data_IF_870828969271
#
_entry.id   IF_870828969271
#
_cell.length_a   1.000
_cell.length_b   1.000
_cell.length_c   1.000
_cell.angle_alpha   90.00
_cell.angle_beta   90.00
_cell.angle_gamma   90.00
#
_symmetry.space_group_name_H-M   'P 1'
#
loop_
_entity.id
_entity.type
_entity.pdbx_description
1 polymer ?
#
# COMPACT_ATOMS: atom_id res chain seq x y z
N UNK A 1 -2.31 -7.54 -14.96
CA UNK A 1 -1.29 -8.15 -14.71
C UNK A 1 -1.87 -9.56 -15.47
N UNK A 2 -3.72 -9.96 -15.28
CA UNK A 2 -4.02 -10.93 -15.56
C UNK A 2 -4.31 -11.70 -14.52
N UNK A 3 -4.27 -11.77 -13.37
CA UNK A 3 -4.37 -12.64 -12.06
C UNK A 3 -5.90 -13.18 -12.16
N UNK A 4 -5.90 -14.53 -11.91
CA UNK A 4 -6.91 -15.40 -11.87
C UNK A 4 -7.76 -14.29 -10.26
N UNK A 5 -9.19 -14.54 -10.43
CA UNK A 5 -10.16 -14.34 -9.47
C UNK A 5 -10.38 -12.58 -9.36
N UNK A 6 -9.71 -11.90 -9.96
CA UNK A 6 -10.18 -10.23 -9.91
C UNK A 6 -11.77 -9.90 -10.44
N UNK A 7 -12.26 -11.18 -11.02
CA UNK A 7 -13.97 -10.89 -11.40
C UNK A 7 -14.68 -11.40 -10.03
N UNK A 8 -13.52 -11.62 -9.12
CA UNK A 8 -14.73 -12.32 -8.02
C UNK A 8 -15.39 -11.61 -7.05
N UNK A 9 -14.91 -10.01 -6.90
CA UNK A 9 -15.09 -8.71 -6.27
C UNK A 9 -15.59 -7.98 -7.29
N UNK A 10 -16.85 -7.36 -6.58
CA UNK A 10 -17.48 -6.36 -7.61
C UNK A 10 -17.03 -5.18 -6.89
N UNK A 11 -15.95 -4.22 -6.90
CA UNK A 11 -15.53 -3.24 -6.56
C UNK A 11 -16.86 -2.40 -6.22
N UNK A 12 -17.33 -1.35 -7.18
CA UNK A 12 -18.10 -0.53 -7.54
C UNK A 12 -19.51 -1.14 -6.87
N UNK A 13 -19.69 -1.81 -6.75
CA UNK A 13 -20.74 -2.53 -5.78
C UNK A 13 -20.45 -2.59 -4.22
N UNK A 14 -19.60 -2.83 -3.88
CA UNK A 14 -19.52 -3.03 -2.67
C UNK A 14 -19.04 -0.94 -2.08
N UNK A 15 -18.38 -0.22 -2.68
CA UNK A 15 -18.79 0.89 -2.31
C UNK A 15 -20.10 1.61 -2.50
N UNK A 16 -20.70 1.22 -3.13
CA UNK A 16 -21.88 1.69 -3.06
C UNK A 16 -22.31 1.15 -1.96
N UNK A 17 -22.47 -0.15 -1.73
CA UNK A 17 -23.23 -0.65 -0.73
C UNK A 17 -22.29 -0.26 0.58
N UNK A 18 -21.43 -0.02 0.74
CA UNK A 18 -20.62 0.76 1.69
C UNK A 18 -21.38 2.14 1.97
N UNK A 19 -21.13 2.51 1.50
CA UNK A 19 -21.66 4.30 1.43
C UNK A 19 -23.51 4.48 1.99
N UNK A 20 -24.17 3.46 1.48
CA UNK A 20 -26.16 3.35 1.23
C UNK A 20 -26.22 2.79 2.52
N UNK A 21 -25.96 1.59 2.42
CA UNK A 21 -26.24 -0.10 3.61
C UNK A 21 -24.61 -0.98 3.85
N UNK A 22 -24.19 -0.55 4.87
CA UNK A 22 -22.90 -0.75 5.34
C UNK A 22 -23.16 -2.26 6.33
N UNK A 23 -24.09 -2.30 6.74
CA UNK A 23 -24.76 -3.78 7.62
C UNK A 23 -25.14 -4.59 6.75
N UNK A 24 -25.42 -4.40 5.16
CA UNK A 24 -26.00 -5.24 4.49
C UNK A 24 -25.03 -5.91 3.56
N UNK A 25 -23.72 -5.61 3.60
CA UNK A 25 -22.51 -6.22 2.94
C UNK A 25 -22.52 -7.78 3.38
N UNK A 26 -22.39 -8.15 2.58
CA UNK A 26 -22.26 -9.76 2.49
C UNK A 26 -20.86 -10.35 3.05
N UNK A 27 -21.07 -11.63 3.68
CA UNK A 27 -19.34 -11.83 4.39
C UNK A 27 -18.04 -11.35 3.87
N UNK A 28 -18.00 -12.08 1.86
CA UNK A 28 -17.00 -11.50 1.21
C UNK A 28 -16.56 -10.13 0.96
N UNK A 29 -17.29 -9.65 0.94
CA UNK A 29 -17.34 -8.12 0.56
C UNK A 29 -17.17 -7.09 2.17
N UNK A 30 -17.30 -7.82 2.97
CA UNK A 30 -17.74 -7.46 4.86
C UNK A 30 -15.35 -7.80 4.59
N UNK A 31 -15.31 -8.86 4.29
CA UNK A 31 -13.60 -9.58 4.60
C UNK A 31 -12.72 -8.35 3.38
N UNK A 32 -13.31 -8.58 2.32
CA UNK A 32 -12.60 -7.43 0.92
C UNK A 32 -12.38 -5.92 1.91
N UNK A 33 -13.62 -5.07 2.72
CA UNK A 33 -13.51 -4.27 3.23
C UNK A 33 -12.79 -4.07 4.29
N UNK A 34 -12.48 -4.75 4.84
CA UNK A 34 -12.15 -5.00 5.99
C UNK A 34 -10.90 -4.91 6.13
N UNK A 35 -10.42 -5.80 5.60
CA UNK A 35 -8.76 -5.93 5.00
C UNK A 35 -8.24 -4.60 4.27
N UNK A 36 -8.89 -4.46 3.27
CA UNK A 36 -8.23 -3.01 2.84
C UNK A 36 -8.37 -1.91 3.88
N UNK A 37 -8.86 -1.57 4.88
CA UNK A 37 -9.33 -0.95 5.83
C UNK A 37 -8.03 -0.67 6.55
N UNK A 38 -8.21 -1.93 7.00
CA UNK A 38 -6.49 -2.53 8.49
C UNK A 38 -5.66 -2.29 7.45
N UNK A 39 -5.16 -2.97 6.28
CA UNK A 39 -4.00 -2.46 5.59
C UNK A 39 -3.85 -0.96 5.35
N UNK A 40 -5.21 -0.52 5.40
CA UNK A 40 -4.67 1.66 4.84
C UNK A 40 -4.33 1.90 6.49
N UNK A 41 -4.78 1.50 7.24
CA UNK A 41 -4.70 2.07 8.36
C UNK A 41 -3.42 1.41 9.10
N UNK A 42 -2.91 0.02 8.90
CA UNK A 42 -1.91 -0.29 9.79
C UNK A 42 -0.51 0.16 8.45
N UNK A 43 -0.48 0.62 6.88
CA UNK A 43 0.32 0.89 6.20
C UNK A 43 1.12 2.20 6.94
N UNK A 44 0.61 3.06 7.53
CA UNK A 44 0.84 4.49 7.79
C UNK A 44 2.29 4.40 8.75
N UNK A 45 2.08 4.50 9.51
CA UNK A 45 2.99 4.10 10.44
C UNK A 45 4.57 3.54 10.45
N UNK A 46 4.42 2.29 9.89
CA UNK A 46 5.53 1.73 9.32
C UNK A 46 6.02 2.59 8.21
N UNK A 47 5.50 3.03 7.39
CA UNK A 47 5.99 4.04 6.44
C UNK A 47 6.77 5.15 6.63
N UNK A 48 5.89 5.90 7.62
CA UNK A 48 6.70 7.04 8.47
C UNK A 48 7.87 6.86 9.18
N UNK A 49 8.36 5.56 9.93
CA UNK A 49 9.65 5.30 10.01
C UNK A 49 10.87 4.62 8.81
N UNK A 50 10.40 4.81 7.57
CA UNK A 50 11.31 4.40 6.43
C UNK A 50 11.61 6.19 6.14
N UNK A 51 10.94 7.07 6.45
CA UNK A 51 11.10 8.39 5.93
C UNK A 51 12.01 9.19 7.33
N UNK A 52 12.25 10.56 6.93
CA UNK A 52 13.24 11.56 7.43
C UNK A 52 12.32 11.15 9.00
N UNK A 53 13.32 11.70 9.96
CA UNK A 53 12.75 11.24 11.70
C UNK A 53 11.43 12.87 11.68
N UNK A 54 11.76 14.22 10.88
CA UNK A 54 10.99 15.14 11.36
C UNK A 54 9.34 14.87 10.23
N UNK A 55 9.42 13.95 9.32
CA UNK A 55 8.43 13.64 9.03
C UNK A 55 7.41 13.00 9.39
N UNK A 56 8.24 11.85 9.86
CA UNK A 56 7.87 10.59 11.29
C UNK A 56 7.07 11.37 12.28
N UNK A 57 7.73 12.09 13.16
CA UNK A 57 7.49 13.25 14.39
C UNK A 57 6.27 14.42 13.83
N UNK A 58 5.85 14.70 12.65
CA UNK A 58 5.22 15.52 12.07
C UNK A 58 3.75 14.75 11.83
N UNK A 59 3.61 13.48 11.56
CA UNK A 59 2.48 12.56 10.97
C UNK A 59 2.47 11.36 12.24
N UNK A 60 2.90 10.65 12.67
CA UNK A 60 2.89 9.75 14.00
C UNK A 60 1.36 9.49 14.60
N UNK A 61 1.42 10.95 15.07
CA UNK A 61 -0.11 11.33 15.82
C UNK A 61 -1.74 11.17 14.75
N UNK A 62 -1.71 11.89 13.85
CA UNK A 62 -2.89 11.63 12.64
C UNK A 62 -2.78 10.33 12.16
N UNK A 63 -1.77 9.93 12.01
CA UNK A 63 -1.76 8.25 11.59
C UNK A 63 -2.11 7.18 12.19
N UNK A 64 -1.84 7.24 13.89
CA UNK A 64 -2.26 6.40 14.89
C UNK A 64 -4.07 6.60 14.96
N UNK A 65 -4.26 8.47 15.11
CA UNK A 65 -5.63 8.40 14.81
C UNK A 65 -6.36 7.89 13.59
N UNK A 66 -5.97 7.77 12.23
CA UNK A 66 -6.53 6.84 11.46
C UNK A 66 -6.75 5.65 11.34
N UNK A 67 -5.65 4.74 11.93
CA UNK A 67 -5.62 3.54 12.25
C UNK A 67 -6.81 3.18 12.96
N UNK A 68 -6.83 4.15 14.03
CA UNK A 68 -7.71 3.66 15.55
C UNK A 68 -9.34 3.87 14.94
N UNK A 69 -9.27 4.96 14.16
CA UNK A 69 -10.86 4.98 13.73
C UNK A 69 -11.11 3.96 12.40
N UNK A 70 -9.98 3.58 11.50
CA UNK A 70 -10.29 2.22 10.75
C UNK A 70 -10.84 1.17 11.51
N UNK A 71 -9.70 0.95 12.15
CA UNK A 71 -10.29 -0.37 13.13
C UNK A 71 -11.42 -0.38 13.52
N UNK A 72 -12.20 0.83 14.06
CA UNK A 72 -13.39 1.07 14.67
C UNK A 72 -14.50 1.20 13.84
N UNK A 73 -14.35 1.04 12.32
CA UNK A 73 -15.35 1.01 11.15
C UNK A 73 -14.88 -0.23 11.15
N UNK A 74 -14.05 -1.27 11.01
CA UNK A 74 -14.22 -2.55 10.42
C UNK A 74 -14.77 -3.43 11.73
N UNK A 75 -14.60 -2.97 13.04
CA UNK A 75 -14.86 -3.95 13.89
C UNK A 75 -16.46 -3.73 13.47
N UNK A 76 -17.00 -2.41 13.61
CA UNK A 76 -18.84 -2.67 13.11
C UNK A 76 -19.01 -3.09 11.84
N UNK A 77 -18.57 -3.51 10.97
CA UNK A 77 -18.42 -4.25 9.37
C UNK A 77 -18.52 -5.72 9.72
N UNK A 78 -17.57 -5.97 10.61
CA UNK A 78 -17.12 -7.58 10.87
C UNK A 78 -17.92 -7.89 11.99
N UNK A 79 -18.56 -7.12 13.01
CA UNK A 79 -19.33 -7.52 13.63
C UNK A 79 -20.95 -7.81 13.09
N UNK A 80 -20.96 -6.95 12.07
CA UNK A 80 -22.77 -7.09 11.35
C UNK A 80 -22.69 -7.89 10.38
N UNK A 81 -21.46 -8.21 9.47
CA UNK A 81 -21.80 -9.62 8.69
C UNK A 81 -20.90 -10.86 9.23
N UNK A 82 -20.66 -11.02 10.76
CA UNK A 82 -20.08 -12.17 11.65
C UNK A 82 -18.83 -12.35 10.47
N UNK A 83 -18.17 -11.65 10.55
CA UNK A 83 -17.07 -12.29 9.62
C UNK A 83 -16.02 -11.59 11.13
N UNK A 84 -14.25 -12.26 10.71
CA UNK A 84 -13.42 -11.79 11.09
C UNK A 84 -12.06 -11.42 10.08
N UNK A 85 -11.44 -9.88 10.54
CA UNK A 85 -10.41 -9.88 9.74
C UNK A 85 -9.58 -9.52 10.50
N UNK A 86 -8.15 -8.92 9.58
CA UNK A 86 -6.65 -9.33 10.33
C UNK A 86 -6.20 -8.04 9.05
N UNK A 87 -5.20 -7.20 9.73
CA UNK A 87 -4.11 -6.50 9.52
C UNK A 87 -3.21 -7.07 8.85
N UNK A 88 -2.53 -6.57 7.58
CA UNK A 88 -1.03 -7.60 6.97
C UNK A 88 0.09 -6.47 8.49
N UNK A 89 1.26 -7.51 8.73
CA UNK A 89 2.18 -6.75 9.16
C UNK A 89 3.00 -6.45 8.21
N UNK A 90 3.66 -5.24 8.19
CA UNK A 90 4.85 -4.42 7.13
C UNK A 90 6.17 -4.56 7.97
N UNK A 91 6.65 -4.63 6.87
CA UNK A 91 8.11 -4.40 6.86
C UNK A 91 8.68 -3.04 7.42
N UNK A 92 9.46 -3.70 8.76
CA UNK A 92 10.26 -2.38 9.21
C UNK A 92 11.47 -1.84 8.83
N UNK A 93 12.08 -0.47 8.96
CA UNK A 93 13.18 -0.31 8.07
C UNK A 93 14.48 -1.06 8.72
N UNK A 94 14.05 -1.22 10.18
CA UNK A 94 14.95 -1.90 11.04
C UNK A 94 15.25 -3.52 10.74
N UNK A 95 14.67 -4.05 10.16
CA UNK A 95 14.70 -5.70 10.40
C UNK A 95 14.83 -5.44 8.68
N UNK A 96 14.85 -4.78 8.02
CA UNK A 96 15.30 -4.82 6.05
C UNK A 96 16.63 -4.68 6.32
N UNK A 97 17.14 -5.71 5.35
CA UNK A 97 18.65 -5.66 5.00
C UNK A 97 18.66 -5.84 3.56
N UNK A 98 19.49 -4.79 2.97
CA UNK A 98 19.56 -4.58 1.48
C UNK A 98 20.96 -5.09 1.24
N UNK A 99 21.68 -5.79 0.68
CA UNK A 99 22.86 -6.24 0.25
C UNK A 99 23.66 -6.32 0.99
N UNK A 100 23.26 -7.19 1.96
CA UNK A 100 23.70 -7.66 3.84
C UNK A 100 23.87 -6.09 4.57
N UNK A 101 23.15 -5.12 4.13
CA UNK A 101 23.59 -3.70 4.93
C UNK A 101 22.29 -3.43 5.33
N UNK A 102 21.91 -2.26 6.45
CA UNK A 102 20.83 -2.17 6.75
C UNK A 102 20.14 -1.16 5.85
N UNK A 103 19.31 -1.61 5.52
CA UNK A 103 18.11 -0.69 4.49
C UNK A 103 18.26 0.93 4.31
N UNK A 104 18.28 1.44 5.88
CA UNK A 104 18.35 3.05 5.99
C UNK A 104 20.01 3.67 5.44
N UNK A 105 20.57 2.53 5.86
CA UNK A 105 21.90 3.07 5.34
C UNK A 105 22.85 2.90 3.43
N UNK A 106 21.88 2.93 2.91
CA UNK A 106 22.06 2.93 1.72
C UNK A 106 21.27 3.72 0.76
N UNK A 107 20.02 4.64 1.35
CA UNK A 107 19.49 5.39 0.88
C UNK A 107 19.52 6.56 1.48
N UNK A 108 19.50 8.08 1.17
CA UNK A 108 19.90 8.96 1.48
C UNK A 108 18.45 9.66 1.35
N UNK A 109 18.51 11.17 1.71
CA UNK A 109 17.30 12.00 1.44
C UNK A 109 15.79 11.21 1.27
N UNK A 110 14.97 12.11 0.86
CA UNK A 110 13.17 11.93 1.23
C UNK A 110 12.86 11.09 -0.28
N UNK A 111 13.24 11.40 -1.23
CA UNK A 111 12.75 11.18 -2.54
C UNK A 111 12.88 9.07 -2.47
N UNK A 112 14.14 9.11 -2.03
CA UNK A 112 15.17 7.60 -2.37
C UNK A 112 14.70 6.86 -1.33
N UNK A 113 14.30 7.31 0.10
CA UNK A 113 13.80 7.07 1.21
C UNK A 113 11.96 6.75 0.90
N UNK A 114 11.46 7.52 0.12
CA UNK A 114 9.74 7.12 -0.02
C UNK A 114 9.47 6.31 -1.50
N UNK A 115 10.36 5.67 -2.53
CA UNK A 115 10.23 5.13 -3.49
C UNK A 115 10.91 3.44 -3.21
N UNK A 116 11.50 3.64 -2.08
CA UNK A 116 12.37 2.26 -1.19
C UNK A 116 10.98 1.98 -0.30
N UNK A 117 10.67 2.51 0.23
CA UNK A 117 9.19 2.28 1.13
C UNK A 117 8.27 1.96 0.41
N UNK A 118 8.20 2.48 0.14
CA UNK A 118 6.70 2.44 -1.30
C UNK A 118 6.28 1.09 -2.51
N UNK A 119 8.15 0.92 -2.84
CA UNK A 119 8.25 -0.38 -3.10
C UNK A 119 8.32 -1.40 -2.70
N UNK A 120 8.20 -1.93 -1.51
CA UNK A 120 8.17 -3.04 -0.75
C UNK A 120 6.78 -2.50 0.64
N UNK A 121 6.35 -1.32 0.67
CA UNK A 121 5.17 -1.68 2.00
C UNK A 121 4.43 -1.45 0.83
N UNK A 122 4.17 -1.17 -0.48
CA UNK A 122 2.63 -1.16 -1.06
C UNK A 122 2.31 -2.80 -1.85
N UNK A 123 3.70 -3.48 -2.32
CA UNK A 123 3.73 -5.10 -2.21
C UNK A 123 2.99 -5.42 -1.58
N UNK A 124 3.00 -5.64 0.05
CA UNK A 124 2.79 -6.25 1.05
C UNK A 124 0.99 -5.97 1.71
N UNK A 125 0.81 -4.74 1.24
CA UNK A 125 -0.55 -4.15 1.28
C UNK A 125 -1.09 -4.87 -0.20
N UNK A 126 -0.69 -5.17 -1.33
CA UNK A 126 -1.51 -5.72 -2.13
C UNK A 126 -1.49 -6.73 -2.43
N UNK A 127 -0.36 -7.67 -1.72
CA UNK A 127 -0.43 -9.32 -1.45
C UNK A 127 -1.65 -9.49 0.06
N UNK A 128 -1.23 -8.82 0.62
CA UNK A 128 -2.59 -8.80 1.80
C UNK A 128 -4.14 -8.46 1.40
N UNK A 129 -4.43 -7.85 0.38
CA UNK A 129 -5.60 -7.38 0.27
C UNK A 129 -5.67 -7.99 -0.79
N UNK A 130 -5.26 -8.89 -1.92
CA UNK A 130 -5.85 -9.21 -2.84
C UNK A 130 -6.23 -10.70 -2.55
N UNK A 131 -5.47 -11.63 -1.54
CA UNK A 131 -5.36 -12.52 -0.97
C UNK A 131 -7.31 -12.82 -0.27
N UNK A 132 -7.42 -11.23 0.33
CA UNK A 132 -9.21 -11.34 0.90
C UNK A 132 -9.96 -10.73 -0.18
N UNK A 133 -9.71 -10.47 -1.33
CA UNK A 133 -10.34 -10.44 -2.73
C UNK A 133 -10.66 -11.78 -3.37
N UNK A 134 -9.45 -13.08 -2.70
CA UNK A 134 -9.42 -14.19 -3.42
C UNK A 134 -8.57 -13.82 -4.64
N UNK A 135 -8.39 -12.74 -5.58
CA UNK A 135 -7.20 -12.68 -6.44
C UNK A 135 -5.99 -13.72 -5.94
N UNK A 136 -5.67 -14.51 -7.17
CA UNK A 136 -4.47 -15.50 -6.86
C UNK A 136 -3.22 -14.70 -7.55
N UNK A 137 -2.19 -13.92 -6.74
CA UNK A 137 -1.27 -13.24 -7.03
C UNK A 137 -0.17 -14.63 -6.80
N UNK A 138 0.43 -14.88 -7.87
CA UNK A 138 2.19 -15.82 -7.69
C UNK A 138 2.94 -15.40 -7.22
N UNK A 139 3.04 -16.41 -5.89
CA UNK A 139 4.05 -16.32 -4.76
C UNK A 139 5.12 -15.73 -4.75
N UNK A 140 6.10 -16.62 -5.93
CA UNK A 140 7.50 -16.48 -7.32
C UNK A 140 7.28 -15.12 -7.50
N UNK A 141 6.21 -14.62 -8.10
CA UNK A 141 6.20 -13.24 -8.35
C UNK A 141 6.25 -12.49 -7.15
N UNK A 142 5.62 -12.48 -5.82
CA UNK A 142 5.66 -11.66 -5.09
C UNK A 142 7.07 -11.74 -4.42
N UNK A 143 7.43 -12.83 -4.18
CA UNK A 143 9.11 -13.12 -3.33
C UNK A 143 9.91 -11.98 -4.80
N UNK A 144 10.18 -12.39 -6.13
CA UNK A 144 10.82 -11.87 -6.82
C UNK A 144 10.66 -10.33 -6.54
N UNK A 145 9.13 -9.89 -6.68
CA UNK A 145 9.32 -8.40 -6.67
C UNK A 145 10.07 -7.38 -5.40
N UNK A 146 10.00 -8.04 -4.34
CA UNK A 146 10.68 -7.84 -2.70
C UNK A 146 12.29 -7.52 -3.21
N UNK A 147 12.45 -8.79 -3.21
CA UNK A 147 14.10 -9.16 -3.90
C UNK A 147 14.08 -8.35 -4.79
N UNK A 148 13.90 -8.22 -5.88
CA UNK A 148 14.75 -6.99 -7.04
C UNK A 148 14.19 -5.61 -6.77
N UNK A 149 13.32 -4.99 -6.49
CA UNK A 149 12.85 -3.69 -5.53
C UNK A 149 13.74 -3.31 -4.63
N UNK A 150 13.98 -4.15 -3.48
CA UNK A 150 14.66 -3.54 -2.52
C UNK A 150 16.13 -3.57 -2.56
N UNK A 151 16.76 -4.22 -3.91
CA UNK A 151 18.14 -4.42 -4.45
C UNK A 151 18.14 -2.97 -6.03
N UNK A 152 17.28 -2.88 -6.27
CA UNK A 152 16.75 -1.73 -7.36
C UNK A 152 16.62 -0.36 -6.96
N UNK A 153 15.91 -0.44 -5.71
CA UNK A 153 15.59 1.26 -4.92
C UNK A 153 16.33 1.28 -3.50
N UNK A 154 17.62 0.28 -3.11
CA UNK A 154 17.97 0.69 -1.85
C UNK A 154 19.29 -0.16 -2.46
N UNK A 155 20.08 -0.69 -3.68
CA UNK A 155 21.33 -1.20 -3.70
C UNK A 155 21.90 -1.32 -4.83
N UNK A 156 22.50 -2.39 -5.41
CA UNK A 156 23.28 -2.37 -6.48
C UNK A 156 22.60 -2.73 -7.75
N UNK A 157 21.30 -2.95 -8.24
CA UNK A 157 20.65 -3.55 -9.52
C UNK A 157 20.31 -2.14 -10.29
N UNK A 158 20.89 -1.86 -11.39
CA UNK A 158 20.56 -1.43 -12.60
C UNK A 158 18.79 -1.14 -12.95
N UNK A 159 18.48 -2.44 -12.88
CA UNK A 159 17.41 -2.66 -13.46
C UNK A 159 16.62 -4.27 -13.23
N UNK A 160 14.89 -3.81 -13.23
CA UNK A 160 14.02 -5.22 -12.72
C UNK A 160 13.77 -5.61 -13.84
N UNK A 161 13.65 -6.80 -13.88
CA UNK A 161 12.89 -7.65 -14.70
C UNK A 161 11.50 -6.95 -15.37
N UNK A 162 11.01 -7.95 -16.39
CA UNK A 162 10.43 -7.43 -17.28
C UNK A 162 9.13 -7.51 -16.53
N UNK A 163 8.66 -8.80 -15.87
CA UNK A 163 7.43 -8.71 -15.12
C UNK A 163 7.48 -8.12 -13.92
N UNK A 164 8.34 -7.53 -12.72
CA UNK A 164 8.71 -7.53 -11.98
C UNK A 164 8.72 -5.45 -11.76
N UNK A 165 8.87 -5.08 -13.17
CA UNK A 165 8.88 -3.73 -13.75
C UNK A 165 7.36 -3.52 -13.94
N UNK A 166 6.57 -4.35 -14.44
CA UNK A 166 5.38 -4.08 -14.84
C UNK A 166 4.49 -4.12 -13.50
N UNK A 167 4.60 -4.93 -12.79
CA UNK A 167 3.80 -5.19 -11.58
C UNK A 167 4.04 -3.93 -10.69
N UNK A 168 5.50 -3.48 -10.39
CA UNK A 168 5.65 -2.17 -9.72
C UNK A 168 5.03 -1.10 -10.22
N UNK A 169 5.36 -0.98 -11.32
CA UNK A 169 4.43 0.11 -12.37
C UNK A 169 2.91 -0.18 -11.95
N UNK A 170 2.36 -1.20 -11.53
CA UNK A 170 0.81 -0.99 -11.22
C UNK A 170 0.60 -0.34 -9.39
N UNK A 171 1.55 -0.63 -8.45
CA UNK A 171 1.83 -0.55 -7.06
C UNK A 171 1.73 0.94 -7.18
N UNK A 172 3.11 1.45 -8.01
CA UNK A 172 2.58 2.63 -8.34
C UNK A 172 1.97 3.65 -8.84
N UNK A 173 0.78 3.08 -9.12
CA UNK A 173 -0.49 4.07 -9.87
C UNK A 173 -1.24 4.39 -8.80
N UNK A 174 -1.07 4.47 -7.35
CA UNK A 174 -1.59 5.74 -6.06
C UNK A 174 -1.41 6.64 -6.77
N UNK A 175 -0.66 7.01 -7.53
CA UNK A 175 -0.62 8.74 -7.69
C UNK A 175 -2.24 9.69 -7.52
N UNK A 176 -2.76 8.34 -8.48
CA UNK A 176 -4.45 8.90 -8.62
C UNK A 176 -5.63 8.79 -7.01
N UNK A 177 -4.63 7.93 -6.45
CA UNK A 177 -5.49 7.68 -4.65
C UNK A 177 -5.32 9.21 -4.36
N UNK A 178 -4.05 9.67 -4.01
CA UNK A 178 -3.41 10.58 -3.67
C UNK A 178 -4.09 11.76 -3.74
N UNK A 179 -4.42 11.81 -5.08
CA UNK A 179 -5.15 13.28 -5.80
C UNK A 179 -6.54 13.35 -5.30
N UNK A 180 -7.44 11.95 -5.69
CA UNK A 180 -8.85 11.77 -5.33
C UNK A 180 -8.50 12.41 -4.01
N UNK A 181 -7.59 11.90 -3.22
CA UNK A 181 -8.05 11.84 -1.43
C UNK A 181 -7.66 13.47 -1.35
N UNK A 182 -7.02 14.49 -1.58
CA UNK A 182 -6.67 15.84 -1.90
C UNK A 182 -7.94 16.37 -2.41
N UNK A 183 -8.31 15.81 -3.25
CA UNK A 183 -9.70 16.72 -3.71
C UNK A 183 -10.80 16.51 -3.06
N UNK A 184 -11.06 15.13 -2.36
CA UNK A 184 -12.54 14.99 -1.88
C UNK A 184 -12.25 15.96 -0.15
N UNK A 185 -11.32 16.05 0.03
CA UNK A 185 -11.33 16.70 1.67
C UNK A 185 -10.93 18.07 1.26
N UNK A 186 -10.36 18.38 0.15
CA UNK A 186 -10.26 20.39 -0.14
C UNK A 186 -9.00 20.65 1.16
N UNK A 187 -8.02 19.35 0.99
CA UNK A 187 -6.99 19.81 2.24
C UNK A 187 -5.76 21.12 1.16
N UNK A 188 -5.81 20.82 -0.25
CA UNK A 188 -4.75 21.50 -0.81
C UNK A 188 -3.46 21.48 -0.39
N UNK A 189 -2.96 19.87 0.13
CA UNK A 189 -1.99 20.05 0.41
C UNK A 189 -0.60 19.73 -0.57
N UNK A 190 0.16 20.56 -0.14
CA UNK A 190 1.65 20.40 -0.75
C UNK A 190 2.45 19.38 0.01
N UNK A 191 1.77 18.44 0.38
CA UNK A 191 2.62 17.67 0.85
C UNK A 191 1.98 16.06 -0.06
N UNK A 192 0.91 16.17 -0.09
CA UNK A 192 0.11 15.07 -0.58
C UNK A 192 0.13 15.17 -2.34
N UNK A 193 0.30 16.32 -2.88
CA UNK A 193 1.10 16.86 -4.31
C UNK A 193 2.62 16.33 -4.30
N UNK A 194 3.30 16.16 -3.15
CA UNK A 194 4.59 15.98 -3.59
C UNK A 194 4.53 14.53 -3.47
N UNK A 195 3.82 13.80 -2.64
CA UNK A 195 3.65 11.92 -2.96
C UNK A 195 3.01 11.93 -4.42
N UNK A 196 2.15 12.31 -4.58
CA UNK A 196 1.13 12.27 -6.39
C UNK A 196 2.63 12.27 -6.94
N UNK A 197 3.67 13.56 -7.04
CA UNK A 197 4.29 13.50 -8.45
C UNK A 197 5.27 12.41 -8.09
N UNK A 198 6.01 12.16 -7.22
CA UNK A 198 7.05 11.16 -7.03
C UNK A 198 6.45 9.37 -6.82
N UNK A 199 5.32 9.45 -6.98
CA UNK A 199 4.33 8.34 -7.76
C UNK A 199 4.29 7.90 -9.00
N UNK A 200 3.62 9.09 -9.76
CA UNK A 200 3.28 9.69 -11.05
C UNK A 200 4.90 9.66 -11.81
N UNK A 201 5.73 10.00 -11.09
CA UNK A 201 7.50 10.35 -12.01
C UNK A 201 7.99 8.74 -12.05
N UNK A 202 8.18 8.11 -10.91
CA UNK A 202 8.26 6.79 -11.03
C UNK A 202 7.40 5.80 -11.86
N UNK A 203 6.02 5.46 -11.98
CA UNK A 203 4.63 5.12 -12.70
C UNK A 203 5.41 5.18 -14.40
N UNK A 204 6.01 6.68 -14.34
CA UNK A 204 6.42 7.12 -15.57
C UNK A 204 7.84 6.40 -16.65
N UNK A 205 8.45 6.47 -15.45
CA UNK A 205 9.79 5.85 -15.84
C UNK A 205 10.09 4.14 -15.66
N UNK A 206 9.07 3.53 -15.18
CA UNK A 206 9.02 2.18 -15.52
C UNK A 206 8.45 2.09 -16.37
N UNK A 207 7.94 2.84 -17.36
CA UNK A 207 6.89 2.62 -18.64
C UNK A 207 7.54 2.88 -19.86
N UNK A 208 8.91 3.71 -19.48
CA UNK A 208 9.55 4.00 -20.78
C UNK A 208 11.12 3.37 -20.59
N UNK A 209 11.45 2.24 -18.97
CA UNK A 209 12.57 1.26 -19.24
C UNK A 209 12.19 0.19 -19.73
#
# INVERSE_FOLDING_TARGET
>A
MGFSGVDAVDADRIARRLRTAPGDLTPDEARSVGATLLADGAFSEPYCEWLPTWYELALIAPVRYCDWRLRRVVDAIAEAAGVTATAPRFSRPTDVRIDGAPALSRVDGFRERFLLADSLLHLEWFDHVAAADGIDVPADLVDRTREESLSYYGGERDRLSPDVRRFQRHLFADDRWVRRVNEAYGLDSRLFGLWERLLRDERRRLEAD
#
